data_IF_010285363035
#
_entry.id   IF_010285363035
#
_cell.length_a   1.000
_cell.length_b   1.000
_cell.length_c   1.000
_cell.angle_alpha   90.00
_cell.angle_beta   90.00
_cell.angle_gamma   90.00
#
_symmetry.space_group_name_H-M   'P 1'
#
loop_
_entity.id
_entity.type
_entity.pdbx_description
1 polymer ?
#
# COMPACT_ATOMS: atom_id res chain seq x y z
N UNK A 1 -2.36 13.03 -8.76
CA UNK A 1 -0.90 13.03 -9.19
C UNK A 1 -1.46 12.71 -10.94
N UNK A 2 -1.42 12.58 -11.51
CA UNK A 2 -1.75 12.61 -13.07
C UNK A 2 -1.06 10.91 -13.34
N UNK A 3 -1.73 10.14 -13.38
CA UNK A 3 -1.07 8.73 -13.58
C UNK A 3 -1.15 9.04 -15.51
N UNK A 4 0.00 8.85 -16.01
CA UNK A 4 0.00 8.28 -17.71
C UNK A 4 0.11 6.87 -18.01
N UNK A 5 -0.90 6.41 -18.24
CA UNK A 5 -0.92 4.76 -19.13
C UNK A 5 -0.08 4.51 -20.40
N UNK A 6 0.48 5.08 -20.43
CA UNK A 6 1.93 5.02 -21.28
C UNK A 6 2.76 3.91 -21.56
N UNK A 7 3.12 3.56 -20.20
CA UNK A 7 4.17 2.82 -19.91
C UNK A 7 4.36 2.23 -18.18
N UNK A 8 4.10 0.84 -17.99
CA UNK A 8 4.22 -0.12 -16.81
C UNK A 8 5.71 -0.10 -16.66
N UNK A 9 5.74 0.52 -14.92
CA UNK A 9 7.20 0.23 -14.69
C UNK A 9 7.07 -1.12 -13.65
N UNK A 10 8.06 -1.78 -14.46
CA UNK A 10 8.64 -3.59 -13.83
C UNK A 10 9.83 -3.08 -12.77
N UNK A 11 9.26 -3.56 -11.78
CA UNK A 11 10.70 -4.11 -10.66
C UNK A 11 11.34 -5.14 -10.31
N UNK A 12 12.19 -5.84 -11.06
CA UNK A 12 13.32 -6.81 -10.56
C UNK A 12 13.44 -7.11 -9.56
N UNK A 13 12.86 -8.35 -8.46
CA UNK A 13 13.11 -8.63 -7.66
C UNK A 13 14.52 -9.81 -7.45
N UNK A 14 14.93 -9.91 -8.25
CA UNK A 14 15.75 -11.04 -8.40
C UNK A 14 15.87 -12.40 -7.87
N UNK A 15 16.66 -12.78 -6.94
CA UNK A 15 16.37 -14.25 -6.44
C UNK A 15 15.99 -13.97 -4.71
N UNK A 16 15.68 -12.52 -4.42
CA UNK A 16 15.06 -12.06 -3.13
C UNK A 16 13.67 -12.76 -2.69
N UNK A 17 13.20 -13.47 -1.83
CA UNK A 17 12.22 -14.08 -1.81
C UNK A 17 11.22 -12.78 -0.81
N UNK A 18 9.87 -13.04 -0.82
CA UNK A 18 8.97 -12.30 -0.61
C UNK A 18 9.30 -11.83 0.78
N UNK A 19 9.36 -10.86 1.29
CA UNK A 19 9.09 -10.17 2.91
C UNK A 19 7.63 -10.15 3.13
N UNK A 20 6.93 -10.59 4.37
CA UNK A 20 6.06 -10.46 5.02
C UNK A 20 6.04 -9.90 6.18
N UNK A 21 5.95 -8.89 6.64
CA UNK A 21 5.56 -7.95 7.86
C UNK A 21 3.56 -7.91 8.11
N UNK A 22 3.94 -7.93 9.62
CA UNK A 22 2.62 -8.04 10.53
C UNK A 22 2.42 -5.95 10.70
N UNK A 23 0.74 -5.91 10.17
CA UNK A 23 0.87 -4.67 10.97
C UNK A 23 0.69 -4.35 12.07
N UNK A 24 1.34 -2.86 12.31
CA UNK A 24 1.43 -2.43 13.95
C UNK A 24 -0.09 -2.39 14.42
N UNK A 25 -0.12 -2.82 15.91
CA UNK A 25 -1.50 -2.24 16.48
C UNK A 25 -1.14 -0.83 16.48
N UNK A 26 -2.61 -0.31 16.40
CA UNK A 26 -2.65 1.49 16.31
C UNK A 26 -3.73 2.17 17.36
N UNK A 27 -3.49 3.37 17.44
CA UNK A 27 -4.78 3.75 18.49
C UNK A 27 -6.10 4.08 17.58
N UNK A 28 -6.99 3.98 18.07
CA UNK A 28 -8.23 3.97 17.11
C UNK A 28 -8.29 5.61 16.57
N UNK A 29 -7.68 6.81 16.97
CA UNK A 29 -7.67 8.20 15.85
C UNK A 29 -6.76 7.59 15.19
N UNK A 30 -5.68 6.96 14.88
CA UNK A 30 -4.71 6.83 13.94
C UNK A 30 -5.47 5.61 13.03
N UNK A 31 -6.37 4.73 13.57
CA UNK A 31 -6.79 3.58 12.43
C UNK A 31 -7.87 4.38 11.87
N UNK A 32 -8.54 5.35 12.19
CA UNK A 32 -9.75 6.48 11.61
C UNK A 32 -8.86 7.11 10.50
N UNK A 33 -7.66 7.47 10.58
CA UNK A 33 -7.28 8.24 9.79
C UNK A 33 -6.36 7.26 8.50
N UNK A 34 -5.92 6.33 8.68
CA UNK A 34 -5.46 5.37 8.05
C UNK A 34 -6.68 5.07 7.01
N UNK A 35 -7.79 4.35 7.36
CA UNK A 35 -8.83 3.82 6.59
C UNK A 35 -9.60 5.25 5.97
N UNK A 36 -9.37 6.29 6.24
CA UNK A 36 -9.61 7.34 5.72
C UNK A 36 -8.96 7.87 4.22
N UNK A 37 -7.41 7.91 4.62
CA UNK A 37 -6.58 7.79 3.19
C UNK A 37 -6.64 6.34 2.08
N UNK A 38 -6.64 5.77 2.99
CA UNK A 38 -7.16 4.25 2.08
C UNK A 38 -8.43 4.35 0.86
N UNK A 39 -9.14 4.90 1.95
CA UNK A 39 -10.70 5.38 0.68
C UNK A 39 -10.64 6.43 -0.11
N UNK A 40 -9.79 7.19 0.28
CA UNK A 40 -9.80 8.55 -0.64
C UNK A 40 -8.50 7.92 -1.40
N UNK A 41 -7.27 6.98 -1.37
CA UNK A 41 -7.08 6.54 -2.70
C UNK A 41 -7.59 5.44 -3.67
N UNK A 42 -7.77 4.61 -3.12
CA UNK A 42 -9.34 3.91 -3.75
C UNK A 42 -9.84 4.42 -4.56
N UNK A 43 -10.83 5.68 -4.00
CA UNK A 43 -11.56 6.22 -4.84
C UNK A 43 -10.86 7.17 -6.25
N UNK A 44 -9.45 7.40 -5.71
CA UNK A 44 -8.60 8.13 -6.70
C UNK A 44 -8.15 6.70 -8.14
N UNK A 45 -8.09 5.86 -7.57
CA UNK A 45 -7.61 4.56 -8.52
C UNK A 45 -5.86 4.65 -8.43
N UNK A 46 -5.40 5.30 -6.55
CA UNK A 46 -4.22 5.28 -7.23
C UNK A 46 -3.58 4.12 -6.40
N UNK A 47 -4.49 2.99 -5.48
CA UNK A 47 -4.44 2.01 -4.93
C UNK A 47 -5.40 0.95 -5.57
N UNK A 48 -4.91 -0.84 -5.09
CA UNK A 48 -5.99 -1.65 -5.52
C UNK A 48 -5.65 -2.90 -4.49
N UNK A 49 -6.88 -3.63 -3.99
CA UNK A 49 -6.64 -4.42 -3.84
C UNK A 49 -6.04 -5.83 -4.05
N UNK A 50 -4.92 -6.44 -3.54
CA UNK A 50 -3.74 -7.51 -3.90
C UNK A 50 -3.71 -8.65 -3.08
N UNK A 51 -3.59 -9.93 -3.48
CA UNK A 51 -3.37 -10.77 -2.61
C UNK A 51 -1.71 -11.34 -2.69
N UNK A 52 -0.81 -10.20 -2.38
CA UNK A 52 0.56 -9.94 -2.41
C UNK A 52 1.30 -11.05 -0.98
N UNK A 53 1.99 -11.83 -1.94
CA UNK A 53 3.32 -12.45 -0.22
C UNK A 53 4.09 -11.46 0.06
N UNK A 54 4.44 -10.13 -0.48
CA UNK A 54 5.17 -9.30 0.41
C UNK A 54 3.84 -8.23 0.84
N UNK A 55 4.22 -7.72 2.06
CA UNK A 55 3.71 -6.93 2.93
C UNK A 55 4.12 -6.50 4.08
N UNK A 56 4.16 -4.74 4.27
CA UNK A 56 4.76 -3.86 5.18
C UNK A 56 3.79 -3.22 6.13
N UNK A 57 4.30 -2.71 7.30
CA UNK A 57 3.37 -1.92 8.28
C UNK A 57 3.27 -0.93 7.86
N UNK A 58 2.17 0.59 7.53
CA UNK A 58 1.97 1.62 7.64
C UNK A 58 2.06 1.98 8.74
N UNK A 59 2.59 3.62 9.01
CA UNK A 59 2.85 4.82 10.18
C UNK A 59 2.50 5.73 9.44
N UNK A 60 2.21 6.64 10.55
CA UNK A 60 1.30 7.86 10.82
C UNK A 60 2.55 9.11 11.29
N UNK A 61 3.02 9.53 10.82
CA UNK A 61 4.18 10.40 11.17
C UNK A 61 3.16 11.87 11.69
#
# INVERSE_FOLDING_TARGET
LKQTPEVEHIIITEEVPPIKKRAYRTALKKNEFIENEINDMLEQGLIEPSTSPWSFPVVVV
#
